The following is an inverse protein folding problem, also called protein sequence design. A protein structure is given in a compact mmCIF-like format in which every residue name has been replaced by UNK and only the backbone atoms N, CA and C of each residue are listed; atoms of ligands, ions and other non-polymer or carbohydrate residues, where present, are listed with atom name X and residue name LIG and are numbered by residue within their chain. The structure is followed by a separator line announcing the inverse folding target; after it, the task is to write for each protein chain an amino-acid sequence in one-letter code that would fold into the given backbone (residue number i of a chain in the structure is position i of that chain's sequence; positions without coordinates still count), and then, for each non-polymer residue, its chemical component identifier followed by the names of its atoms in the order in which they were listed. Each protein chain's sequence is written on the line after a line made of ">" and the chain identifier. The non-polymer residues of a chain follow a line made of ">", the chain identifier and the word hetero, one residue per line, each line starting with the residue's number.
data_IF_982205814460
#
_entry.id   IF_982205814460
#
_cell.length_a   1.000
_cell.length_b   1.000
_cell.length_c   1.000
_cell.angle_alpha   90.00
_cell.angle_beta   90.00
_cell.angle_gamma   90.00
#
_symmetry.space_group_name_H-M   'P 1'
#
loop_
_entity.id
_entity.type
_entity.pdbx_description
1 polymer ?
#
# COMPACT_ATOMS: atom_id res chain seq x y z
N UNK A 1 11.98 -48.93 -38.00
CA UNK A 1 11.25 -48.02 -38.99
C UNK A 1 10.55 -47.39 -37.91
N UNK A 2 10.85 -46.18 -37.17
CA UNK A 2 10.50 -44.80 -37.79
C UNK A 2 9.02 -44.69 -37.89
N UNK A 3 8.30 -43.48 -36.43
CA UNK A 3 8.02 -42.21 -36.72
C UNK A 3 8.11 -41.86 -35.45
N UNK A 4 8.54 -40.70 -35.74
CA UNK A 4 8.37 -39.60 -34.57
C UNK A 4 7.20 -38.74 -35.18
N UNK A 5 6.74 -38.09 -33.95
CA UNK A 5 6.26 -36.65 -33.99
C UNK A 5 6.19 -36.48 -32.70
N UNK A 6 6.66 -35.20 -32.98
CA UNK A 6 6.98 -34.31 -32.02
C UNK A 6 6.01 -33.48 -32.00
N UNK A 7 5.71 -32.85 -30.84
CA UNK A 7 4.82 -30.94 -30.78
C UNK A 7 4.92 -31.24 -29.21
N UNK A 8 5.65 -30.32 -28.43
CA UNK A 8 5.02 -29.33 -27.38
C UNK A 8 4.25 -29.14 -26.99
N UNK A 9 3.68 -29.62 -25.48
CA UNK A 9 3.15 -28.71 -24.90
C UNK A 9 3.83 -28.60 -23.60
N UNK A 10 3.85 -27.51 -23.10
CA UNK A 10 4.87 -26.63 -22.00
C UNK A 10 3.96 -27.07 -20.94
N UNK A 11 4.92 -26.89 -19.72
CA UNK A 11 4.54 -26.39 -18.69
C UNK A 11 3.21 -26.82 -17.44
N UNK A 12 2.26 -28.00 -17.31
CA UNK A 12 1.40 -28.34 -17.00
C UNK A 12 1.15 -28.48 -16.05
N UNK A 13 2.23 -28.94 -15.15
CA UNK A 13 2.12 -29.74 -13.95
C UNK A 13 3.22 -29.08 -12.70
N UNK A 14 3.46 -27.84 -12.73
CA UNK A 14 4.25 -27.11 -11.46
C UNK A 14 3.24 -25.91 -10.87
N UNK A 15 1.99 -25.59 -11.63
CA UNK A 15 0.96 -24.35 -11.82
C UNK A 15 0.08 -24.15 -11.02
N UNK A 16 -0.56 -26.10 -10.10
CA UNK A 16 -1.16 -26.48 -9.67
C UNK A 16 -1.52 -25.87 -7.87
N UNK A 17 -0.18 -25.51 -7.38
CA UNK A 17 -0.15 -25.47 -5.94
C UNK A 17 -1.10 -24.23 -5.18
N UNK A 18 -0.66 -23.10 -5.88
CA UNK A 18 -1.99 -21.79 -5.20
C UNK A 18 -3.09 -22.22 -5.25
N UNK A 19 -3.74 -23.31 -5.85
CA UNK A 19 -5.40 -23.28 -6.14
C UNK A 19 -6.33 -24.07 -4.97
N UNK A 20 -5.37 -24.59 -4.11
CA UNK A 20 -6.15 -25.12 -3.30
C UNK A 20 -5.89 -23.88 -1.50
N UNK A 21 -4.78 -23.52 -1.76
CA UNK A 21 -4.36 -22.99 -0.68
C UNK A 21 -4.89 -21.10 -0.24
N UNK A 22 -6.06 -21.40 -0.66
CA UNK A 22 -6.92 -19.78 0.26
C UNK A 22 -8.20 -20.00 -0.05
N UNK A 23 -8.67 -21.68 0.31
CA UNK A 23 -9.98 -21.52 0.31
C UNK A 23 -11.05 -20.68 1.16
N UNK A 24 -11.71 -20.06 0.32
CA UNK A 24 -12.95 -19.15 0.95
C UNK A 24 -13.15 -19.73 2.38
N UNK A 25 -14.46 -19.11 2.81
CA UNK A 25 -15.01 -19.79 3.80
C UNK A 25 -16.91 -19.79 3.08
N UNK A 26 -16.84 -21.02 3.20
CA UNK A 26 -18.02 -21.59 2.06
C UNK A 26 -17.86 -23.07 2.07
N UNK A 27 -18.14 -24.06 2.54
CA UNK A 27 -18.45 -25.47 1.93
C UNK A 27 -19.02 -25.57 0.22
N UNK A 28 -19.30 -24.40 -0.44
CA UNK A 28 -19.96 -24.01 -1.67
C UNK A 28 -19.38 -24.54 -3.09
N UNK A 29 -18.57 -24.99 -3.16
CA UNK A 29 -17.54 -25.56 -4.25
C UNK A 29 -17.74 -26.96 -4.83
N UNK A 30 -18.57 -27.92 -4.28
CA UNK A 30 -19.26 -29.14 -4.84
C UNK A 30 -20.20 -29.32 -5.30
N UNK A 31 -20.16 -28.41 -6.29
CA UNK A 31 -21.74 -28.69 -7.46
C UNK A 31 -22.91 -27.28 -7.30
N UNK A 32 -22.61 -26.13 -6.92
CA UNK A 32 -23.66 -25.23 -6.46
C UNK A 32 -23.40 -23.88 -6.51
N UNK A 33 -22.26 -23.25 -6.63
CA UNK A 33 -22.26 -21.96 -6.62
C UNK A 33 -21.22 -21.00 -7.53
N UNK A 34 -21.31 -19.76 -8.39
CA UNK A 34 -20.75 -18.93 -9.19
C UNK A 34 -19.56 -19.74 -9.45
N UNK A 35 -19.47 -19.99 -11.54
CA UNK A 35 -18.30 -20.22 -11.43
C UNK A 35 -17.18 -19.51 -11.58
N UNK A 36 -15.80 -20.30 -11.15
CA UNK A 36 -14.46 -19.03 -11.70
C UNK A 36 -14.98 -18.19 -12.64
N UNK A 37 -15.02 -18.17 -13.85
CA UNK A 37 -15.57 -17.86 -15.10
C UNK A 37 -16.16 -16.12 -14.28
N UNK A 38 -17.75 -16.38 -13.53
CA UNK A 38 -18.23 -15.27 -12.85
C UNK A 38 -17.29 -14.53 -12.20
N UNK A 39 -16.42 -14.51 -11.00
CA UNK A 39 -15.89 -14.38 -10.12
C UNK A 39 -14.52 -13.42 -10.91
N UNK A 40 -13.89 -13.92 -12.65
CA UNK A 40 -13.07 -13.69 -13.10
C UNK A 40 -13.30 -12.32 -13.54
N UNK A 41 -14.79 -12.26 -13.97
CA UNK A 41 -15.23 -11.58 -14.78
C UNK A 41 -15.85 -10.09 -14.02
N UNK A 42 -16.41 -10.48 -13.08
CA UNK A 42 -16.62 -9.56 -11.97
C UNK A 42 -15.10 -8.97 -11.64
N UNK A 43 -14.38 -9.15 -11.14
CA UNK A 43 -13.15 -8.90 -10.93
C UNK A 43 -12.89 -7.53 -11.83
N UNK A 44 -12.61 -7.99 -13.09
CA UNK A 44 -11.85 -7.46 -14.46
C UNK A 44 -12.64 -6.21 -14.56
N UNK A 45 -14.21 -6.57 -14.52
CA UNK A 45 -15.25 -5.58 -14.73
C UNK A 45 -14.93 -4.13 -13.16
N UNK A 46 -14.45 -4.55 -12.27
CA UNK A 46 -14.08 -4.01 -10.80
C UNK A 46 -12.72 -3.17 -11.50
N UNK A 47 -11.87 -3.76 -11.65
CA UNK A 47 -10.66 -3.14 -12.14
C UNK A 47 -10.40 -2.33 -13.10
N UNK A 48 -11.66 -2.39 -14.33
CA UNK A 48 -12.10 -1.59 -15.37
C UNK A 48 -12.48 0.05 -14.58
N UNK A 49 -13.33 -0.18 -13.85
CA UNK A 49 -14.05 1.16 -12.75
C UNK A 49 -13.42 1.83 -11.98
N UNK A 50 -12.19 1.08 -11.47
CA UNK A 50 -11.39 1.63 -10.27
C UNK A 50 -10.06 0.83 -9.83
N UNK A 51 -9.23 2.52 -10.11
CA UNK A 51 -7.83 2.26 -10.36
C UNK A 51 -7.26 1.45 -8.90
N UNK A 52 -7.54 1.74 -7.79
CA UNK A 52 -7.76 1.05 -6.39
C UNK A 52 -7.62 -0.13 -6.88
N UNK A 53 -8.47 -0.90 -7.74
CA UNK A 53 -8.76 -2.50 -7.80
C UNK A 53 -7.74 -2.81 -8.73
N UNK A 54 -7.92 -1.87 -9.98
CA UNK A 54 -6.55 -2.72 -10.58
C UNK A 54 -5.17 -2.87 -10.40
N UNK A 55 -4.98 -1.36 -9.07
CA UNK A 55 -3.36 -1.88 -8.54
C UNK A 55 -3.60 -3.01 -8.03
N UNK A 56 -4.49 -2.88 -6.54
CA UNK A 56 -4.61 -4.18 -6.00
C UNK A 56 -4.21 -5.41 -6.54
N UNK A 57 -4.80 -5.73 -7.60
CA UNK A 57 -4.54 -6.60 -8.62
C UNK A 57 -3.62 -7.20 -9.46
N UNK A 58 -2.72 -6.10 -9.44
CA UNK A 58 -1.77 -6.56 -10.01
C UNK A 58 -0.36 -6.94 -8.63
N UNK A 59 -0.42 -7.67 -7.92
CA UNK A 59 -0.13 -8.26 -6.68
C UNK A 59 0.34 -9.76 -7.37
N UNK A 60 1.33 -10.13 -7.12
CA UNK A 60 1.38 -11.59 -7.49
C UNK A 60 0.90 -12.46 -6.18
N UNK A 61 0.72 -13.99 -6.03
CA UNK A 61 0.37 -14.55 -5.18
C UNK A 61 1.43 -14.48 -4.12
N UNK A 62 2.80 -15.10 -4.62
CA UNK A 62 3.87 -14.54 -3.93
C UNK A 62 4.28 -13.16 -3.16
N UNK A 63 3.46 -12.34 -3.80
CA UNK A 63 3.99 -10.75 -3.06
C UNK A 63 2.84 -10.28 -2.13
N UNK A 64 1.94 -11.43 -1.64
CA UNK A 64 0.69 -11.32 -0.92
C UNK A 64 0.78 -12.08 -0.10
N UNK A 65 1.32 -13.65 -0.35
CA UNK A 65 1.67 -14.77 0.78
C UNK A 65 3.15 -14.75 1.60
N UNK A 66 3.79 -14.63 0.31
CA UNK A 66 4.83 -14.69 0.90
C UNK A 66 5.70 -13.42 2.13
N UNK A 67 5.41 -13.52 3.42
CA UNK A 67 5.44 -11.94 4.39
C UNK A 67 6.50 -12.78 5.45
N UNK A 68 7.02 -13.67 5.28
CA UNK A 68 8.54 -13.96 6.11
C UNK A 68 7.90 -13.86 7.64
N UNK A 69 7.05 -14.06 8.33
CA UNK A 69 6.63 -13.41 9.10
C UNK A 69 7.23 -12.10 10.01
N UNK A 70 6.86 -10.87 9.03
CA UNK A 70 6.75 -9.36 9.06
C UNK A 70 5.18 -9.19 9.44
N UNK A 71 4.46 -10.09 8.67
CA UNK A 71 2.98 -9.77 9.34
C UNK A 71 2.56 -10.79 9.72
N UNK A 72 1.33 -10.29 10.45
CA UNK A 72 0.41 -11.73 10.83
C UNK A 72 -0.83 -12.26 9.64
N UNK A 73 -1.12 -13.44 10.10
CA UNK A 73 -2.17 -13.95 8.90
C UNK A 73 -3.27 -13.10 8.89
N UNK A 74 -3.64 -12.66 9.72
CA UNK A 74 -4.51 -11.56 9.53
C UNK A 74 -4.73 -10.38 8.67
N UNK A 75 -3.25 -10.03 8.68
CA UNK A 75 -3.23 -8.87 8.21
C UNK A 75 -2.83 -9.41 6.63
N UNK A 76 -2.35 -10.33 6.50
CA UNK A 76 -2.36 -10.97 4.82
C UNK A 76 -3.39 -11.30 4.40
N UNK A 77 -4.37 -11.84 4.98
CA UNK A 77 -5.79 -12.60 4.77
C UNK A 77 -6.81 -10.97 3.93
N UNK A 78 -6.60 -9.75 5.19
CA UNK A 78 -7.73 -9.00 4.46
C UNK A 78 -7.10 -8.18 3.32
N UNK A 79 -5.48 -8.03 3.20
CA UNK A 79 -4.72 -7.68 2.43
C UNK A 79 -5.29 -8.30 0.68
N UNK A 80 -5.37 -9.83 0.84
CA UNK A 80 -6.07 -10.70 -0.24
C UNK A 80 -7.59 -10.50 -0.02
N UNK A 81 -8.05 -10.52 0.81
CA UNK A 81 -9.60 -10.70 0.41
C UNK A 81 -10.33 -9.14 -0.14
N UNK A 82 -9.18 -7.68 0.59
CA UNK A 82 -9.17 -6.55 -0.97
C UNK A 82 -8.97 -6.74 -2.01
N UNK A 83 -8.34 -7.09 -2.49
CA UNK A 83 -7.53 -7.49 -3.66
C UNK A 83 -8.40 -8.15 -4.58
N UNK A 84 -8.87 -9.24 -4.14
CA UNK A 84 -10.30 -10.18 -5.10
C UNK A 84 -11.36 -9.72 -4.48
N UNK A 85 -12.13 -8.29 -3.67
CA UNK A 85 -12.61 -8.06 -3.53
C UNK A 85 -13.91 -9.04 -2.71
N UNK A 86 -13.37 -9.83 -1.60
CA UNK A 86 -13.89 -11.55 -0.79
C UNK A 86 -14.32 -10.82 0.84
N UNK A 87 -14.06 -9.35 0.77
CA UNK A 87 -13.62 -8.86 2.10
C UNK A 87 -15.66 -8.71 2.25
N UNK A 88 -16.37 -9.41 3.32
CA UNK A 88 -17.47 -9.42 3.79
C UNK A 88 -17.78 -8.00 4.26
N UNK A 89 -18.37 -7.02 3.43
CA UNK A 89 -19.14 -5.87 4.02
C UNK A 89 -20.43 -5.82 4.58
N UNK A 90 -21.03 -6.97 4.80
CA UNK A 90 -22.23 -7.49 5.45
C UNK A 90 -22.26 -6.48 6.81
N UNK A 91 -23.96 -5.89 7.20
CA UNK A 91 -24.46 -5.59 8.65
C UNK A 91 -25.77 -5.68 8.26
N UNK A 92 -26.77 -5.91 8.72
CA UNK A 92 -28.20 -6.44 9.08
C UNK A 92 -28.70 -5.38 8.07
N UNK A 93 -28.73 -4.08 8.00
CA UNK A 93 -29.20 -3.10 7.79
C UNK A 93 -28.65 -2.65 5.78
N UNK A 94 -27.79 -3.89 5.61
CA UNK A 94 -26.88 -3.08 4.39
C UNK A 94 -27.77 -2.93 2.89
N UNK A 95 -29.40 -3.36 2.90
CA UNK A 95 -30.15 -3.85 2.05
C UNK A 95 -30.75 -3.01 2.18
N UNK A 96 -30.79 -2.04 3.09
CA UNK A 96 -32.16 -1.00 2.84
C UNK A 96 -31.11 0.36 2.88
N UNK A 97 -29.76 0.16 2.92
CA UNK A 97 -28.66 1.41 3.19
C UNK A 97 -27.47 0.66 3.44
N UNK A 98 -26.77 0.82 1.92
CA UNK A 98 -25.85 0.44 1.82
C UNK A 98 -24.38 1.70 2.47
N UNK A 99 -24.58 2.72 3.01
CA UNK A 99 -23.63 3.49 2.58
C UNK A 99 -22.92 3.66 4.16
N UNK A 100 -21.68 4.20 3.86
CA UNK A 100 -20.78 3.99 4.95
C UNK A 100 -20.57 4.63 5.79
N UNK A 101 -20.78 3.52 7.21
CA UNK A 101 -21.35 3.94 8.46
C UNK A 101 -19.96 4.25 9.85
N UNK A 102 -18.97 4.48 9.09
CA UNK A 102 -17.59 4.30 9.37
C UNK A 102 -17.55 6.07 9.99
N UNK A 103 -17.77 7.11 9.14
CA UNK A 103 -17.77 8.50 9.89
C UNK A 103 -19.53 9.31 9.40
N UNK A 104 -19.79 9.76 9.96
CA UNK A 104 -21.17 10.52 9.61
C UNK A 104 -20.52 11.24 8.27
N UNK A 105 -19.72 12.30 8.32
CA UNK A 105 -19.27 12.82 7.11
C UNK A 105 -19.17 11.94 5.80
N UNK A 106 -19.41 10.40 5.93
CA UNK A 106 -19.44 9.34 4.93
C UNK A 106 -20.80 9.03 4.94
N UNK A 107 -22.10 9.44 5.70
CA UNK A 107 -23.41 9.01 4.94
C UNK A 107 -23.78 9.30 3.97
N UNK A 108 -24.38 8.72 3.12
CA UNK A 108 -25.05 8.91 1.96
C UNK A 108 -23.97 8.54 0.54
N UNK A 109 -22.31 8.36 0.88
CA UNK A 109 -21.39 7.45 0.08
C UNK A 109 -21.91 6.24 0.41
N UNK A 110 -21.73 5.28 -0.79
CA UNK A 110 -21.68 3.89 -0.73
C UNK A 110 -20.09 3.26 -0.59
N UNK A 111 -20.98 2.62 0.69
CA UNK A 111 -19.58 1.57 0.89
C UNK A 111 -19.00 0.54 0.12
N UNK A 112 -18.11 0.64 -0.36
CA UNK A 112 -17.06 -0.27 -1.51
C UNK A 112 -16.02 -0.40 -0.94
N UNK A 113 -15.26 -1.04 -1.68
CA UNK A 113 -13.73 -1.27 -1.30
C UNK A 113 -12.89 0.14 -1.61
N UNK A 114 -13.14 0.38 -2.50
CA UNK A 114 -12.17 1.48 -3.07
C UNK A 114 -12.78 3.27 -1.78
N UNK A 115 -13.83 3.22 -1.59
CA UNK A 115 -14.16 4.14 -0.73
C UNK A 115 -13.54 3.60 0.72
N UNK A 116 -13.86 2.59 1.54
CA UNK A 116 -13.33 2.06 2.61
C UNK A 116 -11.28 2.13 2.54
N UNK A 117 -10.88 1.96 1.42
CA UNK A 117 -9.41 1.80 1.84
C UNK A 117 -8.53 3.12 0.60
N UNK A 118 -9.22 4.01 0.38
CA UNK A 118 -8.91 4.89 -0.30
C UNK A 118 -9.84 6.16 -0.18
N UNK A 119 -10.82 6.46 -0.37
CA UNK A 119 -11.70 7.63 -0.54
C UNK A 119 -12.11 8.27 0.35
N UNK A 120 -12.24 7.19 1.91
CA UNK A 120 -12.60 7.64 2.81
C UNK A 120 -11.66 8.84 3.96
N UNK A 121 -12.50 9.63 4.38
CA UNK A 121 -11.38 10.57 4.91
C UNK A 121 -10.77 10.01 6.46
N UNK A 122 -10.93 8.81 6.46
CA UNK A 122 -10.34 7.66 7.75
C UNK A 122 -9.24 7.31 6.85
N UNK A 123 -9.20 6.81 5.15
CA UNK A 123 -8.35 6.38 4.79
C UNK A 123 -7.38 7.01 3.99
N UNK A 124 -7.29 8.56 3.68
CA UNK A 124 -7.26 9.69 3.02
C UNK A 124 -6.32 10.38 4.01
N UNK A 125 -6.24 10.33 5.21
CA UNK A 125 -5.00 11.10 6.34
C UNK A 125 -3.90 9.98 6.37
N UNK A 126 -4.74 8.19 7.17
CA UNK A 126 -4.04 7.43 7.12
C UNK A 126 -2.44 6.88 5.90
N UNK A 127 -3.26 7.49 5.08
CA UNK A 127 -2.14 7.18 3.39
C UNK A 127 -1.16 8.52 3.26
N UNK A 128 -2.01 9.55 3.72
CA UNK A 128 -1.33 10.82 3.45
C UNK A 128 -0.26 10.98 4.78
N UNK A 129 -0.35 10.26 6.10
CA UNK A 129 0.11 9.72 7.51
C UNK A 129 2.03 9.49 6.86
N UNK A 130 1.18 8.40 6.16
CA UNK A 130 2.19 7.21 5.62
C UNK A 130 3.24 7.77 5.05
N UNK A 131 2.81 8.03 3.16
CA UNK A 131 3.29 9.01 2.52
C UNK A 131 4.80 10.20 3.23
N UNK A 132 3.86 11.30 3.83
CA UNK A 132 4.61 11.85 4.63
C UNK A 132 5.57 11.38 5.14
N UNK A 133 5.82 10.63 6.06
CA UNK A 133 7.04 10.64 6.75
C UNK A 133 7.53 9.42 5.65
N UNK A 134 7.31 8.29 4.79
CA UNK A 134 8.11 7.79 3.59
C UNK A 134 8.73 8.60 2.58
N UNK A 135 8.14 9.92 2.32
CA UNK A 135 8.88 10.63 1.00
C UNK A 135 9.83 11.50 2.58
N UNK A 136 9.64 12.05 3.28
CA UNK A 136 10.15 12.57 4.02
C UNK A 136 9.80 14.51 3.91
N UNK A 137 8.33 14.88 3.24
CA UNK A 137 7.97 16.04 2.98
C UNK A 137 6.59 15.24 3.00
N UNK A 138 5.97 17.01 3.48
CA UNK A 138 4.41 17.00 4.14
C UNK A 138 3.54 17.47 2.42
N UNK A 139 2.72 16.06 2.18
CA UNK A 139 1.84 16.49 1.20
C UNK A 139 0.69 16.66 1.25
N UNK A 140 -0.03 17.65 0.32
CA UNK A 140 -1.05 18.37 0.66
C UNK A 140 -2.22 16.91 -0.02
N UNK A 141 -3.54 17.10 0.78
CA UNK A 141 -4.35 15.65 0.27
C UNK A 141 -4.92 15.46 -1.60
N UNK A 142 -4.71 16.77 -2.02
CA UNK A 142 -4.81 16.99 -3.37
C UNK A 142 -3.63 16.24 -4.35
N UNK A 143 -2.53 15.85 -3.81
CA UNK A 143 -1.59 15.28 -4.34
C UNK A 143 -1.01 13.87 -4.21
N UNK A 144 -1.75 13.52 -2.69
CA UNK A 144 -1.50 11.95 -2.79
C UNK A 144 -2.68 10.68 -3.54
N UNK A 145 -3.42 11.42 -4.48
CA UNK A 145 -4.03 10.33 -5.84
C UNK A 145 -2.47 10.02 -6.10
N UNK A 146 -1.61 10.77 -6.56
CA UNK A 146 -0.08 10.40 -7.64
C UNK A 146 0.19 8.97 -6.86
N UNK A 147 0.12 8.50 -5.50
CA UNK A 147 0.14 7.44 -4.73
C UNK A 147 -0.16 6.40 -4.80
N UNK A 148 -1.41 6.31 -5.52
CA UNK A 148 -2.61 5.70 -5.37
C UNK A 148 -1.96 3.73 -5.39
N UNK A 149 -1.50 3.77 -6.80
CA UNK A 149 -1.20 2.67 -7.75
C UNK A 149 -0.05 1.95 -5.70
N UNK A 150 1.11 2.75 -5.97
CA UNK A 150 2.06 2.66 -4.81
C UNK A 150 0.88 2.35 -3.52
N UNK A 151 0.38 2.52 -2.95
CA UNK A 151 -0.74 1.82 -1.64
C UNK A 151 -1.46 0.95 -2.17
N UNK A 152 -2.15 0.64 -3.49
CA UNK A 152 -3.28 -0.57 -3.38
C UNK A 152 -2.34 -1.52 -3.47
N UNK A 153 -1.51 -1.54 -4.70
CA UNK A 153 -0.15 -2.61 -4.85
C UNK A 153 0.98 -3.15 -3.77
N UNK A 154 0.69 -1.95 -2.57
CA UNK A 154 1.81 -2.37 -1.24
C UNK A 154 3.41 -2.13 -1.77
N UNK A 155 3.85 -1.61 -2.52
CA UNK A 155 4.87 -1.49 -3.59
C UNK A 155 5.05 0.12 -3.24
N UNK A 156 6.38 0.10 -2.96
CA UNK A 156 7.05 1.55 -2.51
C UNK A 156 6.94 2.01 -3.38
N UNK A 157 7.16 3.74 -3.63
CA UNK A 157 7.11 4.55 -4.37
C UNK A 157 8.71 4.50 -4.62
N UNK A 158 9.20 5.37 -6.06
CA UNK A 158 10.56 5.54 -6.39
C UNK A 158 11.43 6.17 -4.83
N UNK A 159 11.68 5.90 -4.46
CA UNK A 159 12.67 6.71 -2.96
C UNK A 159 13.27 8.45 -3.86
N UNK A 160 12.51 9.47 -3.01
CA UNK A 160 12.78 10.63 -3.33
C UNK A 160 14.24 10.99 -3.28
N UNK A 161 14.77 12.19 -4.05
CA UNK A 161 16.15 12.86 -4.16
C UNK A 161 16.78 12.55 -2.70
N UNK A 162 16.08 13.40 -1.64
CA UNK A 162 15.89 13.86 -0.51
C UNK A 162 17.01 12.15 0.42
N UNK A 163 15.72 11.31 0.29
CA UNK A 163 16.21 10.00 0.63
C UNK A 163 17.46 9.25 0.01
N UNK A 164 17.33 9.03 -1.10
CA UNK A 164 18.37 8.59 -1.49
C UNK A 164 19.81 9.19 -1.14
N UNK A 165 20.17 10.52 -1.12
CA UNK A 165 21.08 11.19 -0.63
C UNK A 165 21.33 11.02 1.05
N UNK A 166 19.77 11.02 1.76
CA UNK A 166 20.36 10.86 3.00
C UNK A 166 20.76 9.11 3.22
N UNK A 167 20.28 7.98 2.32
CA UNK A 167 20.70 6.67 2.64
C UNK A 167 22.41 7.17 2.63
N UNK A 168 22.92 7.42 1.13
CA UNK A 168 24.25 7.67 0.54
C UNK A 168 25.15 8.36 1.58
N UNK A 169 24.68 9.51 2.25
CA UNK A 169 25.64 10.10 3.10
C UNK A 169 25.46 9.29 4.61
N UNK A 170 24.40 8.77 5.51
CA UNK A 170 24.76 7.97 6.41
C UNK A 170 25.30 6.75 6.04
N UNK A 171 25.06 6.11 5.05
CA UNK A 171 24.91 4.33 4.92
C UNK A 171 25.79 4.36 3.31
N UNK A 172 27.14 4.75 3.19
CA UNK A 172 27.37 5.07 1.43
C UNK A 172 27.97 3.47 1.37
N UNK A 173 28.14 2.79 2.34
CA UNK A 173 28.61 1.50 1.47
C UNK A 173 27.79 0.49 1.32
N UNK A 174 26.18 0.65 2.36
CA UNK A 174 25.00 -0.23 2.36
C UNK A 174 23.79 0.47 1.78
N UNK A 175 23.93 1.16 0.90
CA UNK A 175 22.41 2.10 0.15
C UNK A 175 21.78 1.38 -0.51
N UNK A 176 21.82 -0.23 -1.07
CA UNK A 176 20.72 -0.85 -1.90
C UNK A 176 20.61 -1.86 -0.45
N UNK A 177 21.03 -1.87 0.52
CA UNK A 177 20.41 -2.86 1.65
C UNK A 177 19.67 -1.89 2.66
N UNK A 178 19.65 -0.22 3.03
CA UNK A 178 19.27 0.48 3.35
C UNK A 178 17.86 0.55 2.75
N UNK A 179 17.79 0.52 1.41
CA UNK A 179 17.02 0.99 0.44
C UNK A 179 15.85 -0.28 0.21
N UNK A 180 16.32 -1.15 0.83
CA UNK A 180 15.56 -2.31 0.75
C UNK A 180 14.46 -2.55 1.79
N UNK A 181 15.56 -2.13 2.77
CA UNK A 181 14.73 -2.21 4.05
C UNK A 181 13.70 -0.77 4.27
N UNK A 182 13.97 0.26 3.70
CA UNK A 182 12.57 1.04 3.58
C UNK A 182 11.95 0.48 3.20
N UNK A 183 11.93 0.01 1.11
CA UNK A 183 10.24 -0.70 0.53
C UNK A 183 10.11 -1.53 1.85
N UNK A 184 10.56 -2.41 2.67
CA UNK A 184 9.91 -3.40 3.37
C UNK A 184 9.47 -2.79 4.03
N UNK A 185 9.70 -1.36 4.94
CA UNK A 185 8.65 -0.26 5.56
C UNK A 185 7.34 0.24 5.04
N UNK A 186 7.46 0.05 4.13
CA UNK A 186 6.59 0.82 3.12
C UNK A 186 5.30 -0.60 3.06
N UNK A 187 5.79 -1.32 2.65
CA UNK A 187 4.85 -3.28 2.35
C UNK A 187 4.49 -3.49 3.42
N UNK A 188 4.81 -3.43 5.01
CA UNK A 188 5.01 -3.61 5.97
C UNK A 188 3.67 -2.82 6.69
N UNK A 189 3.35 -1.22 6.61
CA UNK A 189 2.81 -0.35 6.91
C UNK A 189 1.57 0.04 5.73
N UNK A 190 1.79 -0.67 5.10
CA UNK A 190 0.69 -0.26 3.86
C UNK A 190 -0.24 -1.77 4.34
N UNK A 191 -0.12 -2.60 4.65
CA UNK A 191 -0.57 -3.84 4.81
C UNK A 191 -1.35 -4.14 6.56
N UNK A 192 -0.36 -3.12 6.91
CA UNK A 192 -1.40 -2.37 8.40
C UNK A 192 -2.03 -1.46 8.38
N UNK A 193 -2.12 -0.42 7.34
CA UNK A 193 -3.10 0.58 7.30
C UNK A 193 -4.57 0.17 6.74
N UNK A 194 -4.62 -0.72 5.52
CA UNK A 194 -5.61 -1.48 4.97
C UNK A 194 -6.38 -2.35 6.11
N UNK A 195 -5.45 -3.09 6.96
CA UNK A 195 -6.00 -4.19 8.10
C UNK A 195 -6.53 -3.31 8.90
N UNK A 196 -5.62 -2.04 9.62
CA UNK A 196 -6.84 -1.19 10.55
C UNK A 196 -8.30 -0.41 9.84
N UNK A 197 -7.79 -0.06 8.70
CA UNK A 197 -9.21 0.34 7.80
C UNK A 197 -10.77 -0.44 7.90
N UNK A 198 -10.12 -1.60 7.78
CA UNK A 198 -10.88 -2.52 8.21
C UNK A 198 -11.31 -3.24 9.31
N UNK A 199 -10.82 -2.89 10.47
CA UNK A 199 -10.27 -3.51 11.67
C UNK A 199 -11.83 -2.02 12.30
N UNK A 200 -11.33 -0.85 11.89
CA UNK A 200 -12.15 0.19 12.36
C UNK A 200 -13.36 0.04 11.86
N UNK A 201 -13.91 -0.09 10.61
CA UNK A 201 -15.01 -0.16 9.98
C UNK A 201 -16.05 -1.20 10.64
N UNK A 202 -15.03 -2.34 10.87
CA UNK A 202 -16.08 -3.22 11.53
C UNK A 202 -16.29 -3.01 12.91
N UNK A 203 -15.71 -2.07 13.95
CA UNK A 203 -16.15 -1.17 15.16
C UNK A 203 -16.98 -0.28 15.25
N UNK A 204 -17.21 0.37 13.98
CA UNK A 204 -18.14 1.18 13.60
C UNK A 204 -19.18 0.51 13.36
N UNK A 205 -19.38 -0.87 12.68
CA UNK A 205 -20.86 -1.04 11.92
C UNK A 205 -20.88 -2.33 12.86
N UNK A 206 -20.48 -2.66 13.63
CA UNK A 206 -20.91 -4.15 14.67
C UNK A 206 -21.00 -3.70 16.33
N UNK A 207 -19.58 -2.63 16.74
CA UNK A 207 -19.51 -2.06 18.15
C UNK A 207 -20.03 -0.84 18.14
N UNK A 208 -20.93 -0.12 17.60
CA UNK A 208 -20.92 1.09 17.31
C UNK A 208 -20.16 2.27 17.93
N UNK A 209 -18.64 1.92 17.62
CA UNK A 209 -17.59 2.75 17.86
C UNK A 209 -17.70 3.87 17.08
N UNK A 210 -17.56 4.99 18.01
CA UNK A 210 -17.37 6.62 17.20
C UNK A 210 -16.08 6.72 16.52
N UNK A 211 -15.17 6.66 15.67
CA UNK A 211 -14.67 6.66 14.98
C UNK A 211 -14.31 7.97 14.19
N UNK A 212 -13.03 8.72 14.72
CA UNK A 212 -12.33 9.65 14.44
C UNK A 212 -11.67 9.56 13.05
N UNK A 213 -11.32 10.64 12.42
CA UNK A 213 -10.17 10.68 11.43
C UNK A 213 -8.94 11.15 12.27
N UNK A 214 -9.01 11.36 13.65
CA UNK A 214 -7.57 12.11 14.37
C UNK A 214 -7.09 10.26 15.00
N UNK A 215 -8.06 10.00 15.00
CA UNK A 215 -8.21 8.84 15.88
C UNK A 215 -7.71 6.95 15.17
N UNK A 216 -8.13 7.72 13.67
CA UNK A 216 -7.87 6.66 12.81
C UNK A 216 -6.58 6.60 12.50
N UNK A 217 -5.65 7.97 12.38
CA UNK A 217 -4.20 8.02 12.02
C UNK A 217 -3.69 7.25 13.38
N UNK A 218 -4.10 7.76 14.55
CA UNK A 218 -3.34 7.68 15.69
C UNK A 218 -3.02 5.97 15.84
N UNK A 219 -4.40 4.79 15.91
CA UNK A 219 -4.64 3.92 15.94
C UNK A 219 -3.97 3.25 14.41
N UNK A 220 -3.67 3.52 13.73
CA UNK A 220 -2.52 3.12 12.70
C UNK A 220 -1.19 3.55 12.68
N UNK A 221 -1.01 4.65 13.43
CA UNK A 221 0.20 4.86 13.00
C UNK A 221 0.95 4.13 14.14
N UNK A 222 0.95 4.33 15.48
CA UNK A 222 1.57 4.43 16.68
C UNK A 222 1.61 2.24 16.82
N UNK A 223 0.80 2.07 16.56
CA UNK A 223 0.59 0.14 16.11
C UNK A 223 1.57 -0.56 15.45
N UNK A 224 1.43 0.67 14.20
CA UNK A 224 2.26 -0.31 13.01
C UNK A 224 4.02 0.20 13.57
N UNK A 225 4.15 1.47 14.00
CA UNK A 225 5.77 1.81 14.06
C UNK A 225 6.13 0.59 15.54
N UNK A 226 5.43 0.04 16.41
CA UNK A 226 5.20 -0.95 17.18
C UNK A 226 5.30 -2.44 16.68
N UNK A 227 4.99 -2.51 16.03
CA UNK A 227 5.49 -4.14 14.55
C UNK A 227 6.46 -3.43 14.38
N UNK A 228 7.06 -2.91 13.53
CA UNK A 228 7.99 -2.44 13.01
C UNK A 228 8.99 -2.47 14.13
N UNK A 229 9.15 -2.01 14.92
CA UNK A 229 10.21 -1.84 16.26
C UNK A 229 9.98 -3.87 17.22
N UNK A 230 8.82 -4.43 17.04
CA UNK A 230 9.24 -5.68 17.45
C UNK A 230 10.15 -6.60 16.22
N UNK A 231 9.67 -6.42 14.90
CA UNK A 231 9.84 -7.22 14.30
C UNK A 231 11.84 -6.80 14.05
N UNK A 232 12.17 -5.20 14.13
CA UNK A 232 13.27 -5.24 13.78
C UNK A 232 14.10 -5.84 15.48
N UNK A 233 13.58 -5.68 16.36
CA UNK A 233 14.26 -6.08 17.78
C UNK A 233 14.06 -7.67 17.57
N UNK A 234 13.24 -8.33 17.10
CA UNK A 234 13.39 -10.11 17.00
C UNK A 234 14.74 -9.95 16.11
N UNK A 235 14.76 -9.58 14.61
CA UNK A 235 16.10 -9.70 13.91
C UNK A 235 17.27 -9.50 14.11
N UNK A 236 17.30 -8.08 15.40
CA UNK A 236 18.79 -8.07 16.21
C UNK A 236 19.21 -9.25 16.92
N UNK A 237 18.35 -10.44 17.37
CA UNK A 237 18.06 -11.24 18.46
C UNK A 237 18.92 -12.43 17.99
N UNK A 238 18.68 -12.62 16.53
CA UNK A 238 19.17 -13.89 15.56
C UNK A 238 20.39 -13.71 14.74
N UNK A 239 21.39 -14.57 14.85
CA UNK A 239 22.52 -14.02 13.90
C UNK A 239 22.50 -14.05 12.45
N UNK A 240 21.50 -14.71 12.10
CA UNK A 240 21.38 -14.97 10.63
C UNK A 240 21.04 -13.78 9.73
N UNK A 241 19.85 -12.94 10.74
CA UNK A 241 18.90 -11.52 10.26
C UNK A 241 19.68 -10.51 11.19
N UNK A 242 21.00 -10.29 11.95
CA UNK A 242 21.34 -9.06 12.86
C UNK A 242 21.23 -7.98 12.36
N UNK A 243 21.98 -8.13 10.88
CA UNK A 243 22.50 -6.67 10.22
C UNK A 243 21.19 -6.01 9.77
N UNK A 244 20.15 -7.21 9.26
CA UNK A 244 18.77 -6.62 8.69
C UNK A 244 18.22 -5.91 9.53
N UNK A 245 17.99 -6.58 10.77
CA UNK A 245 17.29 -6.08 12.06
C UNK A 245 17.73 -4.52 12.56
N UNK A 246 18.83 -4.42 12.45
CA UNK A 246 19.55 -3.11 12.38
C UNK A 246 19.63 -2.08 11.42
N UNK A 247 19.65 -2.71 10.52
CA UNK A 247 18.98 -1.48 9.16
C UNK A 247 17.87 -0.82 9.56
N UNK A 248 16.66 -1.79 9.52
CA UNK A 248 15.36 -1.82 9.64
C UNK A 248 15.00 -0.73 11.16
N UNK A 249 15.63 -1.57 12.56
CA UNK A 249 15.76 -0.39 13.09
C UNK A 249 16.48 1.15 13.31
N UNK A 250 17.44 1.77 12.07
CA UNK A 250 17.88 2.53 11.72
C UNK A 250 17.18 3.46 10.58
N UNK A 251 16.52 2.63 9.98
CA UNK A 251 14.96 3.24 9.22
C UNK A 251 14.14 3.53 9.66
N UNK A 252 13.70 2.72 10.78
CA UNK A 252 12.44 3.24 11.40
C UNK A 252 12.77 4.35 12.28
N UNK A 253 13.61 4.62 12.92
CA UNK A 253 13.74 6.19 13.22
C UNK A 253 13.65 7.23 12.75
N UNK A 254 14.56 6.97 11.19
CA UNK A 254 14.53 8.29 10.13
C UNK A 254 13.15 8.52 9.92
N UNK A 255 11.92 7.49 9.49
CA UNK A 255 10.65 7.30 9.41
C UNK A 255 10.10 7.75 10.40
N UNK A 256 10.32 7.67 11.72
CA UNK A 256 9.52 8.43 13.06
C UNK A 256 9.31 9.84 12.93
N UNK A 257 10.80 10.89 12.40
CA UNK A 257 11.09 11.72 12.04
C UNK A 257 9.87 12.73 11.68
N UNK A 258 9.40 13.59 12.11
CA UNK A 258 8.36 14.44 11.64
C UNK A 258 8.60 14.72 10.17
N UNK A 259 7.88 15.11 8.96
CA UNK A 259 8.29 15.11 7.53
C UNK A 259 8.52 16.73 7.19
N UNK A 260 9.61 16.95 6.06
CA UNK A 260 9.74 18.60 6.12
C UNK A 260 8.27 19.39 5.44
N UNK A 261 8.16 20.23 5.09
CA UNK A 261 7.31 21.48 4.58
C UNK A 261 7.66 20.99 3.11
N UNK A 262 6.74 21.30 2.37
CA UNK A 262 6.88 20.76 1.02
C UNK A 262 7.16 22.50 0.30
N UNK A 263 8.59 21.98 0.27
CA UNK A 263 9.05 23.72 -0.63
C UNK A 263 8.33 23.50 -1.62
N UNK A 264 8.15 24.61 -2.10
CA UNK A 264 7.14 25.97 -3.16
C UNK A 264 8.23 24.87 -4.60
N UNK A 265 8.11 24.48 -5.82
CA UNK A 265 8.49 24.99 -6.70
C UNK A 265 9.11 26.45 -6.53
N UNK A 266 10.40 26.78 -6.52
CA UNK A 266 10.76 28.16 -6.53
C UNK A 266 10.36 28.65 -7.82
N UNK A 267 9.47 29.27 -6.97
CA UNK A 267 9.02 30.41 -8.49
C UNK A 267 9.95 32.02 -7.96
N UNK A 268 11.02 31.29 -8.29
CA UNK A 268 12.25 32.26 -8.49
C UNK A 268 13.18 31.95 -9.45
N UNK A 269 13.45 31.24 -10.45
CA UNK A 269 13.94 31.18 -11.48
C UNK A 269 13.35 32.30 -12.65
N UNK A 270 14.15 33.11 -12.33
CA UNK A 270 14.02 34.49 -13.19
C UNK A 270 14.30 33.42 -14.85
N UNK A 271 13.24 34.11 -15.60
CA UNK A 271 13.03 33.15 -16.92
C UNK A 271 14.48 33.04 -17.41
N UNK A 272 15.22 32.01 -17.40
CA UNK A 272 16.30 32.07 -18.33
C UNK A 272 16.61 32.82 -19.44
N UNK A 273 15.55 33.00 -20.42
CA UNK A 273 14.94 34.49 -21.80
C UNK A 273 15.56 35.21 -21.18
N UNK A 274 15.03 35.99 -19.79
CA UNK A 274 15.23 37.44 -19.31
C UNK A 274 16.66 37.31 -18.81
N UNK A 275 17.28 36.77 -18.30
CA UNK A 275 18.86 36.75 -18.34
C UNK A 275 19.31 36.83 -19.06
N UNK A 276 19.47 35.74 -20.18
CA UNK A 276 19.86 35.83 -21.41
C UNK A 276 19.68 37.06 -22.51
N UNK A 277 18.63 37.78 -22.35
CA UNK A 277 18.33 39.08 -22.97
C UNK A 277 18.70 40.00 -22.09
N UNK A 278 18.87 40.19 -21.05
CA UNK A 278 19.89 41.32 -20.44
C UNK A 278 21.26 41.25 -20.68
N UNK A 279 21.91 39.99 -20.74
CA UNK A 279 23.28 39.87 -21.60
C UNK A 279 23.43 40.18 -22.32
N UNK A 280 22.67 40.04 -23.56
CA UNK A 280 22.42 40.57 -24.97
C UNK A 280 22.70 42.44 -25.31
N UNK A 281 21.58 43.02 -24.18
CA UNK A 281 21.19 44.27 -24.64
C UNK A 281 22.68 44.69 -23.60
N UNK A 282 23.52 44.45 -22.83
CA UNK A 282 24.71 44.74 -21.91
C UNK A 282 26.02 44.77 -23.60
N UNK A 283 25.78 43.58 -24.27
CA UNK A 283 26.95 43.74 -25.13
C UNK A 283 26.54 44.30 -26.62
N UNK A 284 25.26 44.78 -26.85
CA UNK A 284 24.51 46.01 -27.71
C UNK A 284 25.32 47.09 -27.33
N UNK A 285 25.73 47.60 -26.32
CA UNK A 285 26.18 48.99 -25.67
C UNK A 285 27.71 49.10 -25.59
N UNK A 286 28.04 48.52 -25.97
CA UNK A 286 29.93 48.31 -26.43
C UNK A 286 30.25 48.31 -27.96
#
# INVERSE_FOLDING_TARGET
>A
MRTRISTDSHGVYQTLCPLALKKQPFRRYKGEGLTLTTILSSLNHAAQASEWQAAALLQTPKEVWDHRGELTEYQVWVSYRIAVRQLNLYHSDRARDNSCRKLLDCQGQKETMEHLFWECPCAQVCWQKLICHWTGVRWAQDNIPAFLVHCAKREAPTLSKKTKQWLAQEHPDDVDAFTNEWKRIWRILSSICVTHLSIQRNRAVYQHEVVTIAGSVHEFWKPGLRQLRALAKRECRRVDSKIQGTRLLFCLRKLARQPSPVQPPDRYKAPALLTRLRLYQTSCNR
#
